data_IF_110854796537
#
_entry.id   IF_110854796537
#
_cell.length_a   1.000
_cell.length_b   1.000
_cell.length_c   1.000
_cell.angle_alpha   90.00
_cell.angle_beta   90.00
_cell.angle_gamma   90.00
#
_symmetry.space_group_name_H-M   'P 1'
#
loop_
_entity.id
_entity.type
_entity.pdbx_description
1 polymer ?
#
# COMPACT_ATOMS: atom_id res chain seq x y z
N UNK A 1 -67.51 -19.00 5.72
CA UNK A 1 -66.32 -19.59 6.49
C UNK A 1 -64.97 -20.13 6.17
N UNK A 2 -65.41 -21.14 4.89
CA UNK A 2 -64.28 -21.66 4.04
C UNK A 2 -63.43 -21.16 3.24
N UNK A 3 -64.29 -20.48 2.41
CA UNK A 3 -63.65 -18.96 1.51
C UNK A 3 -62.39 -18.62 2.08
N UNK A 4 -62.55 -17.72 3.93
CA UNK A 4 -61.83 -16.77 4.49
C UNK A 4 -60.75 -17.77 5.02
N UNK A 5 -60.42 -19.12 5.32
CA UNK A 5 -59.43 -19.89 5.76
C UNK A 5 -58.53 -20.38 4.41
N UNK A 6 -59.01 -20.26 3.58
CA UNK A 6 -58.32 -20.52 2.44
C UNK A 6 -57.36 -19.30 2.31
N UNK A 7 -58.49 -18.70 1.79
CA UNK A 7 -56.93 -16.99 1.21
C UNK A 7 -56.04 -16.90 2.89
N UNK A 8 -56.26 -17.36 3.81
CA UNK A 8 -55.83 -16.69 4.94
C UNK A 8 -54.12 -17.83 4.84
N UNK A 9 -54.58 -19.04 4.46
CA UNK A 9 -53.13 -19.90 4.11
C UNK A 9 -52.93 -19.69 2.51
N UNK A 10 -53.36 -19.30 1.82
CA UNK A 10 -52.49 -18.18 0.78
C UNK A 10 -51.25 -16.99 0.89
N UNK A 11 -52.09 -16.11 1.93
CA UNK A 11 -51.52 -15.39 2.67
C UNK A 11 -50.24 -16.08 3.55
N UNK A 12 -50.15 -16.91 4.08
CA UNK A 12 -49.07 -17.68 4.81
C UNK A 12 -47.95 -17.98 4.12
N UNK A 13 -48.20 -18.07 2.59
CA UNK A 13 -47.28 -19.39 1.28
C UNK A 13 -46.57 -18.03 1.31
N UNK A 14 -47.25 -16.35 0.94
CA UNK A 14 -45.92 -15.33 0.08
C UNK A 14 -45.00 -15.04 0.81
N UNK A 15 -44.80 -15.09 2.47
CA UNK A 15 -43.70 -14.39 3.12
C UNK A 15 -42.55 -15.79 3.43
N UNK A 16 -42.56 -16.80 2.23
CA UNK A 16 -41.65 -17.84 2.43
C UNK A 16 -40.50 -17.44 0.95
N UNK A 17 -40.21 -16.42 1.41
CA UNK A 17 -39.34 -16.21 -0.04
C UNK A 17 -37.92 -15.40 0.82
N UNK A 18 -37.32 -16.23 2.02
CA UNK A 18 -36.01 -15.99 2.25
C UNK A 18 -35.19 -17.05 1.10
N UNK A 19 -34.37 -15.96 0.19
CA UNK A 19 -33.45 -16.37 -0.99
C UNK A 19 -32.19 -17.41 0.25
N UNK A 20 -32.32 -18.52 0.53
CA UNK A 20 -31.59 -19.44 0.78
C UNK A 20 -30.55 -20.14 0.00
N UNK A 21 -29.47 -20.10 0.06
CA UNK A 21 -28.39 -20.84 -0.61
C UNK A 21 -27.95 -21.90 -0.03
N UNK A 22 -28.31 -23.45 -0.40
CA UNK A 22 -27.92 -24.58 0.48
C UNK A 22 -26.66 -24.79 0.97
N UNK A 23 -25.38 -23.74 0.17
CA UNK A 23 -24.37 -24.42 0.50
C UNK A 23 -23.42 -23.19 1.73
N UNK A 24 -24.33 -21.88 1.68
CA UNK A 24 -23.78 -21.25 2.96
C UNK A 24 -23.58 -22.04 3.98
N UNK A 25 -24.33 -22.19 4.90
CA UNK A 25 -23.90 -22.84 6.42
C UNK A 25 -22.27 -23.26 6.03
N UNK A 26 -21.98 -24.18 5.58
CA UNK A 26 -21.30 -25.35 5.30
C UNK A 26 -19.77 -24.37 4.80
N UNK A 27 -20.53 -23.17 4.15
CA UNK A 27 -19.21 -22.57 3.93
C UNK A 27 -19.07 -21.21 4.69
N UNK A 28 -19.78 -20.69 5.31
CA UNK A 28 -19.69 -19.93 6.52
C UNK A 28 -18.46 -21.07 7.65
N UNK A 29 -18.64 -22.50 7.91
CA UNK A 29 -18.06 -22.89 8.79
C UNK A 29 -17.00 -23.57 8.59
N UNK A 30 -16.45 -23.31 6.91
CA UNK A 30 -15.23 -23.34 6.29
C UNK A 30 -14.22 -22.10 6.57
N UNK A 31 -15.42 -21.11 6.04
CA UNK A 31 -14.45 -19.49 6.00
C UNK A 31 -14.48 -19.02 8.11
N UNK A 32 -14.92 -19.36 8.77
CA UNK A 32 -14.55 -19.59 9.96
C UNK A 32 -13.23 -20.46 10.19
N UNK A 33 -13.25 -21.79 9.85
CA UNK A 33 -12.47 -22.26 10.16
C UNK A 33 -10.62 -21.88 9.93
N UNK A 34 -10.86 -21.51 8.85
CA UNK A 34 -9.68 -20.78 7.84
C UNK A 34 -9.21 -19.58 9.18
N UNK A 35 -9.76 -18.86 9.97
CA UNK A 35 -9.44 -18.27 10.80
C UNK A 35 -8.80 -18.71 12.02
N UNK A 36 -10.01 -19.72 12.68
CA UNK A 36 -9.36 -20.44 13.87
C UNK A 36 -7.48 -20.94 13.50
N UNK A 37 -7.26 -21.30 12.05
CA UNK A 37 -6.12 -22.56 12.00
C UNK A 37 -5.16 -21.44 11.71
N UNK A 38 -5.40 -19.93 11.26
CA UNK A 38 -4.57 -18.98 11.16
C UNK A 38 -4.17 -18.69 12.49
N UNK A 39 -5.09 -18.50 13.70
CA UNK A 39 -4.71 -18.04 14.77
C UNK A 39 -3.92 -19.44 15.64
N UNK A 40 -4.21 -20.81 15.01
CA UNK A 40 -3.37 -22.09 15.78
C UNK A 40 -2.47 -21.94 15.06
N UNK A 41 -1.88 -21.18 14.27
CA UNK A 41 -0.54 -20.97 13.30
C UNK A 41 -0.09 -22.16 12.52
N UNK A 42 -1.65 -22.95 12.27
CA UNK A 42 -1.73 -24.24 11.40
C UNK A 42 -1.69 -24.06 9.82
N UNK A 43 -0.80 -23.63 9.45
CA UNK A 43 -1.03 -23.10 7.74
C UNK A 43 -1.08 -24.09 6.75
N UNK A 44 -0.71 -25.34 7.15
CA UNK A 44 -0.80 -26.74 6.56
C UNK A 44 -2.19 -26.98 6.27
N UNK A 45 -2.98 -26.84 7.49
CA UNK A 45 -4.31 -27.22 7.66
C UNK A 45 -5.57 -26.06 6.73
N UNK A 46 -5.09 -24.70 7.14
CA UNK A 46 -5.49 -23.60 6.69
C UNK A 46 -5.57 -24.07 5.19
N UNK A 47 -4.01 -24.41 4.44
CA UNK A 47 -4.11 -24.28 2.78
C UNK A 47 -5.05 -25.31 2.25
N UNK A 48 -5.05 -26.42 3.17
CA UNK A 48 -5.77 -27.77 3.14
C UNK A 48 -7.40 -27.08 2.49
N UNK A 49 -7.94 -26.00 2.59
CA UNK A 49 -9.01 -25.49 2.42
C UNK A 49 -9.44 -24.44 1.64
N UNK A 50 -8.35 -24.63 0.69
CA UNK A 50 -8.20 -23.68 -0.22
C UNK A 50 -7.82 -24.52 -1.94
N UNK A 51 -8.77 -24.30 -2.92
CA UNK A 51 -8.62 -24.63 -4.13
C UNK A 51 -6.72 -24.56 -4.60
N UNK A 52 -6.21 -25.17 -5.61
CA UNK A 52 -5.01 -24.50 -6.08
C UNK A 52 -5.25 -23.73 -7.23
N UNK A 53 -6.48 -23.09 -7.58
CA UNK A 53 -6.57 -22.04 -8.35
C UNK A 53 -6.95 -20.82 -7.35
N UNK A 54 -6.51 -20.92 -6.09
CA UNK A 54 -6.45 -19.50 -5.58
C UNK A 54 -6.59 -18.55 -5.90
N UNK A 55 -6.97 -17.14 -6.03
CA UNK A 55 -6.84 -16.34 -5.84
C UNK A 55 -6.94 -15.34 -5.01
N UNK A 56 -6.16 -14.89 -4.28
CA UNK A 56 -5.94 -13.42 -2.73
C UNK A 56 -5.81 -12.47 -3.39
N UNK A 57 -7.02 -11.69 -2.81
CA UNK A 57 -6.92 -10.15 -3.00
C UNK A 57 -5.87 -9.37 -2.17
N UNK A 58 -4.85 -8.90 -2.04
CA UNK A 58 -3.80 -8.11 -0.91
C UNK A 58 -4.53 -7.03 -0.03
N UNK A 59 -4.52 -6.45 1.20
CA UNK A 59 -5.10 -5.10 1.56
C UNK A 59 -4.30 -4.11 1.43
N UNK A 60 -2.84 -4.25 0.49
CA UNK A 60 -1.82 -3.62 -0.14
C UNK A 60 -2.53 -2.51 -1.76
N UNK A 61 -2.29 -1.46 -1.60
CA UNK A 61 -2.80 -1.02 -2.15
C UNK A 61 -1.79 -0.93 -3.66
N UNK A 62 -2.18 -0.86 -4.82
CA UNK A 62 -1.25 -1.43 -6.13
C UNK A 62 -0.32 -2.83 -5.90
N UNK A 63 -0.77 -3.60 -4.83
CA UNK A 63 -0.57 -4.67 -4.83
C UNK A 63 -1.54 -5.69 -6.47
N UNK A 64 -0.51 -6.73 -6.42
CA UNK A 64 -1.18 -8.03 -7.06
C UNK A 64 -2.10 -9.06 -6.41
N UNK A 65 -3.31 -9.64 -7.16
CA UNK A 65 -3.43 -10.56 -6.73
C UNK A 65 -2.48 -11.96 -6.57
N UNK A 66 -2.25 -12.51 -5.70
CA UNK A 66 -1.57 -13.45 -5.02
C UNK A 66 -1.92 -14.83 -5.49
N UNK A 67 -1.08 -15.93 -5.95
CA UNK A 67 -1.33 -17.35 -5.59
C UNK A 67 -1.67 -18.15 -4.52
N UNK A 68 -1.59 -19.23 -4.29
CA UNK A 68 -2.24 -19.70 -3.01
C UNK A 68 -0.90 -20.07 -2.28
N UNK A 69 0.41 -20.32 -3.37
CA UNK A 69 1.34 -20.46 -2.45
C UNK A 69 2.18 -18.57 -1.93
N UNK A 70 1.96 -17.85 -2.54
CA UNK A 70 2.62 -16.50 -2.17
C UNK A 70 1.04 -16.17 -1.48
N UNK A 71 0.40 -16.84 -0.97
CA UNK A 71 -0.34 -16.13 0.08
C UNK A 71 -0.20 -16.91 1.58
N UNK A 72 0.20 -18.24 1.09
CA UNK A 72 0.95 -18.96 2.48
C UNK A 72 2.17 -18.38 3.21
N UNK A 73 3.31 -17.78 1.54
CA UNK A 73 4.14 -17.24 2.28
C UNK A 73 4.09 -15.81 3.01
N UNK A 74 2.53 -14.56 2.74
CA UNK A 74 2.36 -13.90 3.40
C UNK A 74 1.85 -14.23 4.61
N UNK A 75 1.22 -15.41 4.78
CA UNK A 75 0.39 -15.69 5.87
C UNK A 75 1.77 -16.07 7.35
N UNK A 76 3.17 -16.68 6.82
CA UNK A 76 3.85 -17.04 6.96
C UNK A 76 4.56 -15.71 7.79
N UNK A 77 4.48 -14.37 7.15
CA UNK A 77 5.36 -13.80 7.50
C UNK A 77 4.36 -12.50 8.38
N UNK A 78 3.17 -13.09 8.37
CA UNK A 78 2.33 -12.60 9.53
C UNK A 78 2.53 -13.26 10.44
N UNK A 79 2.72 -14.39 10.88
CA UNK A 79 3.49 -15.58 12.33
C UNK A 79 4.40 -14.88 12.80
N UNK A 80 5.21 -14.46 11.66
CA UNK A 80 6.78 -14.29 12.18
C UNK A 80 6.76 -12.98 13.02
N UNK A 81 5.76 -11.76 11.76
CA UNK A 81 5.74 -11.14 13.20
C UNK A 81 4.93 -10.49 14.25
N UNK A 82 4.00 -11.10 14.75
CA UNK A 82 3.03 -10.96 15.52
C UNK A 82 2.63 -12.41 16.17
N UNK A 83 2.71 -12.51 17.37
CA UNK A 83 2.19 -13.40 18.25
C UNK A 83 0.97 -12.88 18.89
N UNK A 84 0.09 -14.34 19.35
CA UNK A 84 -1.33 -13.80 20.03
C UNK A 84 -2.60 -13.50 18.74
N UNK A 85 -2.52 -14.10 17.97
CA UNK A 85 -3.16 -13.43 16.86
C UNK A 85 -4.55 -13.87 17.29
N UNK A 86 -5.71 -12.86 17.60
CA UNK A 86 -7.01 -13.33 17.85
C UNK A 86 -8.00 -12.05 16.54
N UNK A 87 -8.68 -12.90 16.02
CA UNK A 87 -10.34 -12.15 15.30
C UNK A 87 -11.57 -12.68 16.10
N UNK A 88 -11.84 -11.28 16.57
CA UNK A 88 -12.98 -11.14 17.18
C UNK A 88 -14.13 -10.86 15.90
N UNK A 89 -15.20 -11.59 15.26
CA UNK A 89 -16.01 -11.03 14.57
C UNK A 89 -16.94 -10.02 15.53
N UNK A 90 -17.53 -9.08 14.45
CA UNK A 90 -18.66 -8.36 14.50
C UNK A 90 -19.81 -9.00 13.58
N UNK A 91 -19.51 -9.21 12.80
CA UNK A 91 -20.53 -9.89 11.85
C UNK A 91 -20.07 -11.01 11.16
N UNK A 92 -21.01 -11.90 10.36
CA UNK A 92 -20.73 -12.60 8.96
C UNK A 92 -21.93 -12.74 8.36
N UNK A 93 -21.77 -12.48 7.26
CA UNK A 93 -23.10 -12.32 6.23
C UNK A 93 -23.01 -12.91 4.72
N UNK A 94 -24.07 -13.22 4.45
CA UNK A 94 -24.05 -14.15 3.01
C UNK A 94 -23.52 -13.23 1.68
N UNK A 95 -23.11 -13.38 0.99
CA UNK A 95 -22.61 -12.42 0.07
C UNK A 95 -23.27 -13.13 -1.19
N UNK A 96 -23.73 -12.07 -2.29
CA UNK A 96 -24.55 -12.42 -3.31
C UNK A 96 -23.88 -12.34 -4.94
N UNK A 97 -24.51 -13.01 -5.81
CA UNK A 97 -23.97 -12.37 -7.20
C UNK A 97 -24.22 -11.22 -8.11
N UNK A 98 -24.16 -10.60 -8.67
CA UNK A 98 -24.45 -9.62 -9.58
C UNK A 98 -25.81 -9.19 -9.73
N UNK A 99 -26.90 -10.04 -9.24
CA UNK A 99 -28.47 -9.60 -9.51
C UNK A 99 -28.51 -9.44 -7.94
N UNK A 100 -27.97 -9.43 -7.05
CA UNK A 100 -28.28 -9.51 -5.43
C UNK A 100 -28.74 -10.52 -5.46
N UNK A 101 -28.88 -12.19 -5.81
CA UNK A 101 -28.96 -13.53 -5.35
C UNK A 101 -28.05 -13.79 -4.67
N UNK A 102 -28.08 -14.21 -3.34
CA UNK A 102 -27.82 -15.75 -2.48
C UNK A 102 -26.60 -16.28 -3.34
N UNK A 103 -25.06 -16.24 -3.31
CA UNK A 103 -24.29 -17.16 -4.30
C UNK A 103 -23.75 -17.97 -3.20
N UNK A 104 -23.65 -18.21 -1.76
CA UNK A 104 -23.13 -19.28 -0.72
C UNK A 104 -21.68 -18.26 -0.49
N UNK A 105 -21.50 -17.47 -1.11
CA UNK A 105 -20.20 -16.43 -0.95
C UNK A 105 -20.48 -16.14 0.79
N UNK A 106 -19.30 -15.86 1.26
CA UNK A 106 -19.01 -15.37 2.51
C UNK A 106 -18.62 -14.26 3.36
N UNK A 107 -18.95 -13.44 3.83
CA UNK A 107 -18.61 -11.74 4.22
C UNK A 107 -18.14 -11.88 5.56
N UNK A 108 -17.19 -11.33 6.10
CA UNK A 108 -16.53 -10.79 7.86
C UNK A 108 -16.38 -9.64 7.56
N UNK A 109 -17.01 -9.06 8.83
CA UNK A 109 -16.62 -7.83 9.40
C UNK A 109 -16.37 -7.88 10.72
N UNK A 110 -14.78 -7.70 11.45
CA UNK A 110 -13.88 -7.95 12.94
C UNK A 110 -12.88 -7.08 12.93
N UNK A 111 -12.20 -7.96 13.67
CA UNK A 111 -11.27 -7.00 14.44
C UNK A 111 -10.06 -7.87 14.87
N UNK A 112 -8.80 -7.98 14.56
CA UNK A 112 -7.92 -8.60 14.55
C UNK A 112 -7.49 -7.73 15.78
N UNK A 113 -6.31 -8.95 16.43
CA UNK A 113 -5.76 -8.28 17.92
C UNK A 113 -4.43 -8.61 17.57
N UNK A 114 -3.30 -8.56 17.98
CA UNK A 114 -1.94 -9.25 17.91
C UNK A 114 -0.92 -8.57 18.97
N UNK A 115 0.18 -9.08 19.25
CA UNK A 115 1.46 -8.57 19.51
C UNK A 115 2.63 -8.77 18.70
N UNK A 116 3.35 -7.91 18.93
CA UNK A 116 4.54 -7.76 18.56
C UNK A 116 5.78 -9.28 18.69
N UNK A 117 6.10 -9.75 17.70
CA UNK A 117 6.61 -11.23 18.40
C UNK A 117 8.10 -10.69 19.03
N UNK A 118 8.39 -9.45 18.37
CA UNK A 118 9.80 -8.91 19.00
C UNK A 118 10.27 -8.45 20.56
N UNK A 119 9.05 -7.55 20.59
CA UNK A 119 8.88 -6.76 21.70
C UNK A 119 7.88 -7.20 22.41
N UNK A 120 6.71 -7.95 22.27
CA UNK A 120 5.46 -8.51 23.30
C UNK A 120 4.40 -7.47 22.90
N UNK A 121 4.50 -6.54 23.16
CA UNK A 121 4.15 -4.99 22.95
C UNK A 121 2.42 -5.03 22.00
N UNK A 122 1.23 -4.87 22.69
CA UNK A 122 0.15 -4.84 21.97
C UNK A 122 -0.08 -4.40 20.97
N UNK A 123 -0.39 -4.81 19.86
CA UNK A 123 -0.66 -3.67 18.25
C UNK A 123 -2.08 -3.14 18.55
N UNK A 124 -2.36 -2.11 17.91
CA UNK A 124 -3.97 -1.35 17.94
C UNK A 124 -4.74 -2.30 17.22
N UNK A 125 -5.71 -2.34 18.28
CA UNK A 125 -6.91 -3.30 17.18
C UNK A 125 -6.99 -2.96 15.69
N UNK A 126 -7.16 -4.10 15.10
CA UNK A 126 -7.41 -3.72 13.31
C UNK A 126 -8.58 -3.90 13.16
N UNK A 127 -9.46 -3.24 12.38
CA UNK A 127 -10.34 -3.41 11.73
C UNK A 127 -10.34 -3.82 10.35
N UNK A 128 -10.99 -5.28 10.11
CA UNK A 128 -11.08 -5.84 8.51
C UNK A 128 -12.57 -6.06 8.14
N UNK A 129 -12.24 -6.18 6.91
CA UNK A 129 -13.39 -6.71 6.19
C UNK A 129 -12.69 -7.94 5.54
N UNK A 130 -13.30 -9.06 5.06
CA UNK A 130 -12.85 -10.22 4.36
C UNK A 130 -14.48 -10.80 3.82
N UNK A 131 -13.45 -11.28 2.55
CA UNK A 131 -14.66 -12.17 1.80
C UNK A 131 -13.97 -13.48 0.99
N UNK A 132 -15.34 -14.59 1.09
CA UNK A 132 -14.71 -15.71 0.89
C UNK A 132 -15.86 -16.35 -0.31
N UNK A 133 -14.95 -17.07 -1.86
CA UNK A 133 -15.88 -17.24 -3.03
C UNK A 133 -15.55 -18.71 -3.31
N UNK A 134 -16.88 -19.97 -3.00
CA UNK A 134 -16.26 -21.28 -3.27
C UNK A 134 -16.62 -21.72 -4.53
N UNK A 135 -15.62 -23.04 -4.97
CA UNK A 135 -16.42 -23.54 -5.71
C UNK A 135 -17.57 -24.61 -5.76
N UNK A 136 -18.03 -25.10 -6.55
CA UNK A 136 -19.26 -26.33 -6.68
C UNK A 136 -18.74 -27.04 -5.71
N UNK A 137 -17.40 -27.55 -5.15
CA UNK A 137 -16.70 -28.49 -4.31
C UNK A 137 -16.59 -28.09 -2.66
N UNK A 138 -17.20 -26.87 -2.72
CA UNK A 138 -17.12 -25.73 -1.64
C UNK A 138 -15.68 -25.79 -1.18
N UNK A 139 -14.42 -25.76 -1.94
CA UNK A 139 -13.53 -25.05 -1.70
C UNK A 139 -13.33 -23.69 -1.50
N UNK A 140 -11.99 -22.92 -0.82
CA UNK A 140 -12.11 -21.53 -1.28
C UNK A 140 -11.15 -21.61 -2.24
N UNK A 141 -11.68 -20.61 -3.19
CA UNK A 141 -11.39 -20.07 -4.88
C UNK A 141 -10.95 -18.77 -5.12
N UNK A 142 -11.32 -17.78 -3.86
CA UNK A 142 -10.95 -16.50 -3.90
C UNK A 142 -11.15 -15.67 -2.39
N UNK A 143 -10.52 -15.40 -1.81
CA UNK A 143 -10.42 -14.63 -0.93
C UNK A 143 -9.37 -13.38 -1.37
N UNK A 144 -10.18 -12.37 -0.02
CA UNK A 144 -9.73 -10.80 0.25
C UNK A 144 -9.53 -10.30 1.04
N UNK A 145 -8.81 -9.20 1.54
CA UNK A 145 -8.99 -8.74 3.06
C UNK A 145 -8.92 -7.30 2.66
N UNK A 146 -9.74 -6.71 3.60
CA UNK A 146 -9.27 -5.33 3.45
C UNK A 146 -9.24 -4.77 5.02
N UNK A 147 -8.05 -3.77 4.92
CA UNK A 147 -7.45 -3.31 6.42
C UNK A 147 -6.20 -2.57 6.45
N UNK A 148 -5.85 -1.46 6.83
CA UNK A 148 -4.75 -0.74 7.01
C UNK A 148 -3.44 -1.56 7.29
N UNK A 149 -3.33 -2.50 6.20
CA UNK A 149 -2.27 -3.31 6.29
C UNK A 149 -0.50 -2.31 6.09
N UNK A 150 -0.65 -1.03 5.73
CA UNK A 150 0.57 0.00 6.20
C UNK A 150 0.76 0.02 7.06
N UNK A 151 -0.50 0.38 8.21
CA UNK A 151 -0.03 0.94 9.52
C UNK A 151 0.33 -0.30 10.42
N UNK A 152 -0.25 -1.23 9.75
CA UNK A 152 -0.42 -2.53 10.78
C UNK A 152 1.19 -3.08 11.07
N UNK A 153 1.76 -3.10 9.69
CA UNK A 153 3.31 -3.17 9.48
C UNK A 153 4.20 -2.02 9.94
N UNK A 154 4.02 -1.30 9.84
CA UNK A 154 4.87 -0.24 10.79
C UNK A 154 4.57 -0.17 11.84
N UNK A 155 3.55 -0.57 12.65
CA UNK A 155 3.69 -0.56 14.18
C UNK A 155 4.70 -1.19 14.79
N UNK A 156 4.86 -2.59 14.03
CA UNK A 156 6.00 -3.56 14.50
C UNK A 156 7.37 -2.85 13.56
N UNK A 157 7.51 -1.75 12.78
CA UNK A 157 8.87 -1.54 12.56
C UNK A 157 9.23 -2.73 11.25
N UNK A 158 7.86 -3.09 10.65
CA UNK A 158 7.94 -3.48 9.46
C UNK A 158 7.18 -2.41 8.50
N UNK A 159 8.10 -1.67 8.34
CA UNK A 159 8.38 -0.36 6.95
C UNK A 159 7.60 -1.20 5.85
N UNK A 160 6.92 -0.99 5.09
CA UNK A 160 7.04 -1.45 3.61
C UNK A 160 7.80 -2.22 2.99
N UNK A 161 7.88 -3.44 3.72
CA UNK A 161 8.76 -4.60 2.52
C UNK A 161 8.65 -4.36 1.66
N UNK A 162 7.71 -4.23 0.91
CA UNK A 162 6.92 -4.68 -0.81
C UNK A 162 7.54 -3.04 -1.00
N UNK A 163 8.01 -2.05 -0.99
CA UNK A 163 8.75 -1.14 -1.73
C UNK A 163 9.63 -1.04 -0.84
N UNK A 164 10.95 -1.63 -1.47
CA UNK A 164 12.40 -1.66 -1.66
C UNK A 164 12.69 -0.68 -2.64
N UNK A 165 13.18 0.75 -2.37
CA UNK A 165 13.73 1.41 -2.44
C UNK A 165 14.99 1.08 -3.26
N UNK A 166 15.64 -0.20 -3.79
CA UNK A 166 16.78 -0.49 -3.85
C UNK A 166 17.57 0.17 -4.56
N UNK A 167 16.93 1.10 -5.84
CA UNK A 167 17.23 1.50 -7.16
C UNK A 167 17.18 3.45 -6.83
N UNK A 168 16.67 3.41 -5.11
CA UNK A 168 16.79 5.22 -4.98
C UNK A 168 17.96 5.61 -4.91
N UNK A 169 17.78 7.02 -5.72
CA UNK A 169 18.69 7.99 -5.79
C UNK A 169 18.69 9.22 -4.85
N UNK A 170 19.83 9.86 -4.65
CA UNK A 170 19.72 10.67 -3.22
C UNK A 170 20.60 11.71 -4.27
N UNK A 171 20.25 12.86 -4.41
CA UNK A 171 20.38 13.93 -5.28
C UNK A 171 20.98 15.02 -4.06
N UNK A 172 22.04 15.39 -4.10
CA UNK A 172 22.79 16.59 -2.96
C UNK A 172 22.75 17.93 -3.67
N UNK A 173 22.70 19.07 -3.83
CA UNK A 173 22.74 20.29 -4.33
C UNK A 173 23.10 21.24 -3.63
N UNK A 174 24.11 21.68 -3.76
CA UNK A 174 24.83 22.83 -3.04
C UNK A 174 24.82 24.01 -3.84
N UNK A 175 24.15 25.10 -3.40
CA UNK A 175 24.10 26.36 -3.98
C UNK A 175 24.04 27.25 -3.01
N UNK A 176 24.04 28.99 -3.74
CA UNK A 176 24.31 29.80 -2.86
C UNK A 176 23.20 30.82 -3.13
N UNK A 177 23.34 31.78 -2.48
CA UNK A 177 21.75 32.82 -2.63
C UNK A 177 22.47 34.36 -2.17
N UNK A 178 21.81 35.04 -2.81
CA UNK A 178 21.83 36.57 -2.62
C UNK A 178 20.80 37.19 -2.24
N UNK A 179 19.70 36.17 -2.01
CA UNK A 179 18.22 37.24 -1.39
C UNK A 179 18.00 36.66 -0.13
N UNK A 180 17.39 36.81 0.96
CA UNK A 180 16.94 37.57 2.06
C UNK A 180 16.31 35.76 2.52
N UNK A 181 16.54 35.34 3.65
CA UNK A 181 16.48 34.37 4.59
C UNK A 181 14.86 33.99 4.47
N UNK A 182 14.13 34.91 4.59
CA UNK A 182 12.54 35.16 4.59
C UNK A 182 12.16 34.76 3.44
N UNK A 183 13.19 35.40 2.08
CA UNK A 183 12.66 34.99 0.81
C UNK A 183 12.62 33.47 0.33
N UNK A 184 14.12 32.94 0.64
CA UNK A 184 14.65 31.67 0.73
C UNK A 184 13.16 30.95 1.59
N UNK A 185 12.98 31.00 2.50
CA UNK A 185 12.18 30.57 3.64
C UNK A 185 10.71 30.16 2.63
N UNK A 186 9.94 31.20 2.13
CA UNK A 186 8.73 31.50 1.55
C UNK A 186 9.28 30.68 0.12
N UNK A 187 10.09 31.11 -0.71
CA UNK A 187 10.76 30.27 -2.12
C UNK A 187 10.44 28.60 -1.75
N UNK A 188 11.27 28.49 -1.27
CA UNK A 188 11.47 26.81 -0.47
C UNK A 188 10.12 26.40 0.15
N UNK A 189 9.18 26.58 0.51
CA UNK A 189 7.81 26.26 1.19
C UNK A 189 6.92 26.34 0.06
N UNK A 190 6.60 26.77 -0.56
CA UNK A 190 6.65 26.94 -2.32
C UNK A 190 6.63 25.88 -3.24
N UNK A 191 8.06 25.79 -3.61
CA UNK A 191 8.31 24.51 -4.80
C UNK A 191 8.62 23.51 -3.80
N UNK A 192 8.89 22.65 -2.84
CA UNK A 192 8.41 22.15 -2.03
C UNK A 192 6.87 21.57 -2.06
N UNK A 193 6.01 22.00 -2.40
CA UNK A 193 5.03 21.73 -2.01
C UNK A 193 4.06 21.63 -3.61
N UNK A 194 4.81 22.46 -4.96
CA UNK A 194 4.69 21.77 -5.89
C UNK A 194 5.39 20.35 -6.38
N UNK A 195 6.43 20.31 -5.96
CA UNK A 195 7.34 19.15 -6.17
C UNK A 195 6.33 17.76 -5.45
N UNK A 196 5.89 18.39 -4.26
CA UNK A 196 5.20 16.86 -3.68
C UNK A 196 3.58 16.42 -4.00
N UNK A 197 3.07 18.02 -4.87
CA UNK A 197 2.02 17.62 -5.44
C UNK A 197 1.93 16.76 -6.58
N UNK A 198 3.24 16.97 -7.59
CA UNK A 198 3.10 16.92 -8.90
C UNK A 198 3.75 15.59 -8.98
N UNK A 199 4.84 15.33 -8.18
CA UNK A 199 5.95 14.24 -8.52
C UNK A 199 5.71 13.22 -7.61
N UNK A 200 4.57 12.09 -6.99
CA UNK A 200 4.60 10.79 -6.37
C UNK A 200 5.63 10.18 -6.08
N UNK A 201 6.82 10.03 -6.68
CA UNK A 201 7.69 9.19 -7.34
C UNK A 201 9.37 10.01 -6.21
N UNK A 202 8.87 10.77 -6.02
CA UNK A 202 9.79 11.96 -4.84
C UNK A 202 9.78 11.35 -3.47
N UNK A 203 10.56 10.84 -3.03
CA UNK A 203 10.39 10.68 -1.10
C UNK A 203 10.69 11.70 -0.31
N UNK A 204 11.60 12.42 -1.01
CA UNK A 204 11.65 13.66 -0.02
C UNK A 204 12.48 15.02 -0.93
N UNK A 205 12.30 15.96 -0.66
CA UNK A 205 12.31 16.95 -0.89
C UNK A 205 12.91 18.12 0.38
N UNK A 206 14.30 18.30 0.35
CA UNK A 206 14.06 19.22 1.68
C UNK A 206 15.46 20.27 1.70
N UNK A 207 15.20 21.72 1.57
CA UNK A 207 16.15 22.52 1.89
C UNK A 207 16.45 22.80 3.26
N UNK A 208 17.71 23.08 3.39
CA UNK A 208 18.81 23.16 4.46
C UNK A 208 19.59 24.15 4.16
N UNK A 209 19.81 25.00 5.52
CA UNK A 209 20.33 26.16 5.40
C UNK A 209 21.77 26.00 5.94
N UNK A 210 22.68 25.92 5.33
CA UNK A 210 24.21 25.26 5.04
C UNK A 210 24.97 26.17 5.36
N UNK A 211 24.67 27.52 5.65
CA UNK A 211 26.02 28.27 5.83
C UNK A 211 25.53 29.73 5.53
N UNK A 212 25.81 31.52 6.19
CA UNK A 212 25.74 32.34 5.28
C UNK A 212 25.64 32.27 3.65
N UNK A 213 24.43 32.72 3.54
CA UNK A 213 23.96 32.62 1.64
C UNK A 213 24.18 31.54 1.59
N UNK A 214 24.09 29.89 2.25
CA UNK A 214 24.12 29.03 1.41
C UNK A 214 23.36 27.74 2.07
N UNK A 215 22.46 27.17 0.63
CA UNK A 215 21.26 26.43 0.86
C UNK A 215 21.76 24.81 0.28
N UNK A 216 21.81 23.95 0.66
CA UNK A 216 21.69 22.41 0.79
C UNK A 216 20.10 22.01 0.28
N UNK A 217 20.14 21.91 -0.90
CA UNK A 217 19.00 20.99 -1.08
C UNK A 217 19.39 19.14 -1.35
N UNK A 218 18.43 18.66 -0.42
CA UNK A 218 18.50 17.20 -0.44
C UNK A 218 17.33 16.68 -1.26
N UNK A 219 17.26 15.77 -2.27
CA UNK A 219 16.25 15.22 -3.06
C UNK A 219 16.04 13.98 -2.97
N UNK A 220 15.39 12.78 -2.54
CA UNK A 220 14.88 11.20 -2.86
C UNK A 220 14.03 10.99 -3.51
N UNK A 221 14.90 10.31 -4.65
CA UNK A 221 13.70 9.64 -5.45
C UNK A 221 13.93 8.18 -5.58
N UNK A 222 12.35 7.64 -6.24
CA UNK A 222 12.99 5.72 -5.76
C UNK A 222 13.80 5.31 -6.89
N UNK A 223 14.21 5.79 -8.15
CA UNK A 223 14.80 5.15 -8.68
C UNK A 223 15.04 6.74 -10.22
N UNK A 224 16.03 6.08 -11.27
CA UNK A 224 15.97 7.21 -12.41
C UNK A 224 15.29 7.95 -13.25
N UNK A 225 14.13 6.82 -13.25
CA UNK A 225 12.96 7.45 -14.07
C UNK A 225 12.04 8.33 -13.18
N UNK A 226 11.99 8.34 -11.97
CA UNK A 226 11.59 9.43 -10.99
C UNK A 226 12.50 10.84 -10.86
N UNK A 227 13.48 10.72 -11.38
CA UNK A 227 14.79 12.04 -11.49
C UNK A 227 14.60 12.19 -12.97
N UNK A 228 14.56 11.96 -14.38
CA UNK A 228 13.86 11.84 -15.03
C UNK A 228 12.33 12.91 -15.76
N UNK A 229 11.50 12.25 -14.57
CA UNK A 229 10.35 13.21 -14.83
C UNK A 229 10.84 14.53 -13.87
N UNK A 230 11.18 14.22 -13.03
CA UNK A 230 11.42 15.55 -13.02
C UNK A 230 12.42 16.75 -13.42
N UNK A 231 13.07 16.44 -14.41
CA UNK A 231 14.02 16.81 -15.06
C UNK A 231 12.78 17.22 -16.25
N UNK A 232 12.37 16.76 -16.58
CA UNK A 232 10.98 16.97 -18.00
C UNK A 232 10.43 17.93 -17.35
N UNK A 233 9.81 18.22 -15.73
CA UNK A 233 8.77 19.07 -15.34
C UNK A 233 8.94 20.17 -15.03
N UNK A 234 10.86 20.17 -14.87
CA UNK A 234 11.59 21.39 -14.64
C UNK A 234 12.05 22.18 -16.32
N UNK A 235 12.12 21.25 -17.66
CA UNK A 235 12.32 21.65 -19.16
C UNK A 235 11.65 22.92 -19.16
N UNK A 236 11.97 23.36 -20.19
CA UNK A 236 11.22 24.41 -21.16
C UNK A 236 9.89 23.56 -21.85
N UNK A 237 8.73 23.76 -21.36
CA UNK A 237 7.56 23.43 -21.49
C UNK A 237 7.07 22.49 -20.29
N UNK A 238 7.66 22.21 -19.59
CA UNK A 238 7.22 21.45 -18.55
C UNK A 238 6.40 21.76 -17.41
N UNK A 239 5.71 21.10 -16.08
CA UNK A 239 4.78 21.37 -15.49
C UNK A 239 5.29 23.05 -14.57
N UNK A 240 6.24 22.30 -14.09
CA UNK A 240 7.03 23.67 -13.58
C UNK A 240 8.13 24.46 -13.69
N UNK A 241 7.91 24.50 -15.11
CA UNK A 241 9.41 24.99 -15.66
C UNK A 241 9.36 26.94 -15.72
N UNK A 242 8.44 27.23 -14.99
CA UNK A 242 8.34 29.21 -14.64
C UNK A 242 9.07 28.97 -12.93
N UNK A 243 8.52 28.21 -12.47
CA UNK A 243 8.60 27.57 -10.86
C UNK A 243 10.27 27.81 -10.67
N UNK A 244 10.79 26.63 -11.74
CA UNK A 244 12.12 26.98 -11.92
C UNK A 244 12.94 27.92 -12.62
N UNK A 245 12.65 28.60 -13.48
CA UNK A 245 13.13 29.79 -13.68
C UNK A 245 13.29 30.66 -12.40
N UNK A 246 12.10 30.94 -11.34
CA UNK A 246 12.41 31.52 -10.09
C UNK A 246 13.00 30.64 -9.13
N UNK A 247 13.26 29.46 -9.31
CA UNK A 247 14.54 28.66 -8.32
C UNK A 247 15.53 29.03 -9.07
N UNK A 248 15.85 29.48 -10.24
CA UNK A 248 17.21 29.74 -10.56
C UNK A 248 17.41 31.37 -10.32
N UNK A 249 16.56 32.18 -10.44
CA UNK A 249 16.71 33.23 -9.85
C UNK A 249 16.93 33.98 -8.45
N UNK A 250 16.95 33.05 -7.20
CA UNK A 250 17.19 32.87 -5.93
C UNK A 250 18.40 32.01 -5.38
N UNK A 251 18.53 30.79 -6.61
CA UNK A 251 19.55 29.93 -6.02
C UNK A 251 20.41 29.89 -7.32
N UNK A 252 21.60 30.06 -7.06
CA UNK A 252 22.99 29.20 -7.94
C UNK A 252 23.65 28.25 -7.42
N UNK A 253 23.43 27.00 -8.48
CA UNK A 253 23.55 25.98 -8.45
C UNK A 253 25.41 25.76 -8.38
N UNK A 254 26.01 25.62 -7.05
CA UNK A 254 27.53 25.27 -7.43
C UNK A 254 28.29 23.94 -7.48
N UNK A 255 27.62 22.70 -7.29
CA UNK A 255 27.74 21.72 -7.59
C UNK A 255 26.46 20.80 -6.89
N UNK A 256 26.70 19.47 -7.94
CA UNK A 256 25.25 18.79 -7.07
C UNK A 256 26.48 17.35 -6.98
N UNK A 257 25.72 16.15 -6.42
CA UNK A 257 26.66 15.05 -5.87
C UNK A 257 24.96 13.97 -6.04
N UNK A 258 25.10 13.20 -6.67
CA UNK A 258 23.98 11.79 -7.30
C UNK A 258 24.50 10.64 -6.37
N UNK A 259 24.23 10.43 -5.59
CA UNK A 259 24.35 9.00 -4.97
C UNK A 259 23.38 7.75 -5.48
N UNK A 260 23.82 6.86 -5.83
CA UNK A 260 23.03 5.47 -6.35
C UNK A 260 23.48 5.17 -7.81
N UNK A 261 22.44 4.33 -8.22
CA UNK A 261 23.09 4.11 -9.21
C UNK A 261 22.13 4.69 -10.67
N UNK A 262 22.96 5.98 -10.41
CA UNK A 262 21.95 6.40 -12.01
C UNK A 262 21.87 5.68 -13.55
N UNK A 263 20.90 5.72 -14.25
CA UNK A 263 20.95 5.49 -15.19
C UNK A 263 21.59 5.91 -16.62
N UNK A 264 22.22 5.71 -17.67
CA UNK A 264 22.98 6.20 -18.67
C UNK A 264 22.15 7.50 -19.30
N UNK A 265 20.68 7.30 -19.23
CA UNK A 265 19.58 8.07 -19.45
C UNK A 265 19.87 9.21 -18.82
N UNK A 266 19.67 9.24 -17.69
CA UNK A 266 19.68 10.08 -16.55
C UNK A 266 20.91 10.86 -16.54
N UNK A 267 22.54 10.27 -16.72
CA UNK A 267 23.19 11.08 -17.21
C UNK A 267 23.34 11.87 -17.99
N UNK A 268 22.73 11.63 -19.42
CA UNK A 268 22.58 12.45 -20.68
C UNK A 268 21.91 13.96 -20.46
N UNK A 269 20.88 13.29 -19.75
CA UNK A 269 19.49 14.17 -19.51
C UNK A 269 19.86 15.59 -18.21
N UNK A 270 21.33 15.16 -17.65
CA UNK A 270 21.66 16.17 -16.47
C UNK A 270 23.04 16.82 -17.29
N UNK A 271 23.26 16.59 -18.13
CA UNK A 271 24.19 17.53 -18.60
C UNK A 271 23.88 18.52 -19.79
N UNK A 272 22.58 19.03 -20.36
CA UNK A 272 22.38 20.11 -20.69
C UNK A 272 22.14 21.45 -19.65
N UNK A 273 21.84 21.04 -18.36
CA UNK A 273 22.18 22.12 -17.44
C UNK A 273 23.54 22.19 -16.85
N UNK A 274 24.64 21.78 -17.44
CA UNK A 274 26.20 22.45 -17.45
C UNK A 274 25.77 22.74 -15.42
N UNK A 275 25.91 21.68 -15.23
CA UNK A 275 25.78 21.29 -13.67
C UNK A 275 27.04 20.52 -12.96
N UNK A 276 28.35 20.80 -12.24
CA UNK A 276 29.00 20.21 -12.12
C UNK A 276 28.60 19.02 -11.06
N UNK A 277 28.52 17.83 -11.62
CA UNK A 277 28.01 16.72 -11.54
C UNK A 277 28.83 15.89 -10.93
N UNK A 278 28.63 15.27 -9.83
CA UNK A 278 29.44 13.78 -9.35
C UNK A 278 28.33 12.51 -9.40
N UNK A 279 28.85 11.41 -9.72
CA UNK A 279 27.81 10.37 -9.85
C UNK A 279 28.76 9.25 -8.67
N UNK A 280 27.73 8.90 -7.44
CA UNK A 280 28.38 8.16 -6.69
C UNK A 280 27.37 7.05 -6.31
N UNK A 281 27.97 6.27 -6.91
CA UNK A 281 26.92 4.46 -6.78
C UNK A 281 26.92 3.66 -5.45
N UNK A 282 26.13 3.46 -5.39
CA UNK A 282 25.93 2.80 -4.22
C UNK A 282 26.85 1.37 -4.17
N UNK A 283 27.48 0.93 -3.11
CA UNK A 283 28.37 -0.15 -2.83
C UNK A 283 27.68 -1.20 -2.46
N UNK A 284 26.83 -0.77 -1.00
CA UNK A 284 25.87 -1.65 -0.38
C UNK A 284 24.58 -0.49 0.58
N UNK A 285 23.52 -1.14 0.76
CA UNK A 285 22.69 -0.56 1.76
C UNK A 285 21.48 -0.69 1.46
N UNK A 286 20.25 -0.02 2.32
CA UNK A 286 19.04 0.12 2.40
C UNK A 286 18.09 0.94 2.09
N UNK A 287 17.07 1.23 1.73
CA UNK A 287 16.15 2.68 1.97
C UNK A 287 14.45 2.20 2.44
N UNK A 288 14.11 2.69 3.13
CA UNK A 288 12.80 2.50 3.72
C UNK A 288 11.78 3.73 3.52
#
# INVERSE_FOLDING_TARGET
>A
MKKSILLLLLFSLSFICCDYNPNYESNLAKAKKTFELFQAEDIEAQMSLFSDELVYTPPTYGAKDMSKEEFKSLLQMYHAAFDDIVYTPEVWLPGTDDKGKLDGSVRSYGTWNSKDAKTGKETTPLRSYHFFNFNAEGEIIAQGDFFDATGLLASVGLTNTLINHKDELINVVNMSTNVSDDEVQAFAKKYQSLVNNLETSSLSFRFSKSGKNKVTLIERYINSEAVLLHIKNISPGGEISKDFEEFQRVFSINNMTLYGNASDDLKKAIEPFNIKTKFVPVITGYSR
#
